data_IF_421424575907
#
_entry.id   IF_421424575907
#
_cell.length_a   1.000
_cell.length_b   1.000
_cell.length_c   1.000
_cell.angle_alpha   90.00
_cell.angle_beta   90.00
_cell.angle_gamma   90.00
#
_symmetry.space_group_name_H-M   'P 1'
#
loop_
_entity.id
_entity.type
_entity.pdbx_description
1 polymer ?
#
# COMPACT_ATOMS: atom_id res chain seq x y z
N UNK A 1 17.71 -6.84 -28.77
CA UNK A 1 16.93 -7.34 -27.39
C UNK A 1 16.85 -5.93 -26.99
N UNK A 2 15.59 -5.03 -27.08
CA UNK A 2 15.85 -3.54 -26.53
C UNK A 2 16.00 -3.81 -24.77
N UNK A 3 16.57 -3.07 -23.98
CA UNK A 3 16.80 -3.64 -23.01
C UNK A 3 15.54 -2.89 -22.18
N UNK A 4 14.63 -3.55 -21.30
CA UNK A 4 13.33 -2.65 -20.92
C UNK A 4 13.67 -0.87 -20.16
N UNK A 5 13.51 -0.06 -20.25
CA UNK A 5 13.30 0.80 -19.31
C UNK A 5 12.89 0.73 -17.62
N UNK A 6 13.82 1.17 -16.83
CA UNK A 6 12.80 1.45 -15.26
C UNK A 6 11.62 1.90 -15.27
N UNK A 7 11.10 2.83 -16.47
CA UNK A 7 10.01 3.96 -16.18
C UNK A 7 9.95 3.62 -18.13
N UNK A 8 8.73 3.66 -18.33
CA UNK A 8 7.90 3.56 -19.63
C UNK A 8 6.91 4.71 -19.80
N UNK A 9 6.58 5.30 -21.04
CA UNK A 9 5.66 5.76 -20.86
C UNK A 9 4.69 5.60 -22.34
N UNK A 10 3.45 5.23 -22.20
CA UNK A 10 2.27 4.70 -23.44
C UNK A 10 1.39 5.54 -23.75
N UNK A 11 0.41 5.52 -24.89
CA UNK A 11 -0.61 5.93 -25.29
C UNK A 11 -1.72 4.55 -24.67
N UNK A 12 -2.99 4.53 -24.54
CA UNK A 12 -3.96 4.26 -24.47
C UNK A 12 -4.17 3.38 -25.93
N UNK A 13 -3.96 2.40 -26.52
CA UNK A 13 -4.86 2.44 -27.86
C UNK A 13 -6.28 1.44 -27.55
N UNK A 14 -5.94 0.66 -26.15
CA UNK A 14 -7.09 0.05 -26.00
C UNK A 14 -7.65 -0.17 -24.10
N UNK A 15 -8.91 -0.25 -24.56
CA UNK A 15 -9.37 -0.52 -22.57
C UNK A 15 -8.33 -1.38 -21.64
N UNK A 16 -8.04 -2.66 -22.63
CA UNK A 16 -7.13 -3.55 -21.67
C UNK A 16 -6.14 -3.15 -22.44
N UNK A 17 -5.17 -3.24 -20.98
CA UNK A 17 -3.60 -2.71 -20.78
C UNK A 17 -2.57 -3.96 -21.18
N UNK A 18 -1.74 -4.23 -22.38
CA UNK A 18 -0.98 -5.11 -22.36
C UNK A 18 -0.28 -5.63 -20.82
N UNK A 19 0.62 -6.83 -20.55
CA UNK A 19 1.33 -7.02 -19.90
C UNK A 19 2.24 -5.83 -19.29
N UNK A 20 2.22 -5.26 -18.59
CA UNK A 20 3.82 -4.50 -18.11
C UNK A 20 5.00 -4.55 -18.57
N UNK A 21 5.59 -4.10 -19.29
CA UNK A 21 7.52 -4.19 -20.23
C UNK A 21 7.94 -3.16 -19.22
N UNK A 22 7.75 -2.09 -18.51
CA UNK A 22 8.78 -1.52 -17.73
C UNK A 22 9.14 -2.32 -16.55
N UNK A 23 10.41 -1.94 -15.34
CA UNK A 23 10.62 -2.94 -14.67
C UNK A 23 10.39 -2.04 -13.56
N UNK A 24 9.71 -0.90 -13.14
CA UNK A 24 9.33 -0.57 -12.17
C UNK A 24 7.75 0.07 -12.35
N UNK A 25 7.88 0.60 -13.19
CA UNK A 25 6.36 1.58 -13.88
C UNK A 25 6.31 1.96 -14.82
N UNK A 26 4.82 1.85 -15.42
CA UNK A 26 4.66 2.51 -16.84
C UNK A 26 3.97 3.63 -16.42
N UNK A 27 3.96 4.85 -17.54
CA UNK A 27 2.65 6.03 -18.13
C UNK A 27 1.81 6.13 -18.58
N UNK A 28 0.43 5.66 -18.67
CA UNK A 28 -0.63 5.61 -19.66
C UNK A 28 -1.25 6.66 -19.42
N UNK A 29 -1.33 7.57 -20.70
CA UNK A 29 -2.17 8.47 -20.81
C UNK A 29 -3.13 7.97 -21.82
N UNK A 30 -4.39 8.11 -21.53
CA UNK A 30 -6.05 7.33 -21.22
C UNK A 30 -7.13 8.30 -22.03
N UNK A 31 -8.16 8.32 -22.45
CA UNK A 31 -9.11 9.66 -22.55
C UNK A 31 -9.97 9.93 -20.99
N UNK A 32 -9.46 9.11 -20.39
CA UNK A 32 -10.05 9.78 -18.84
C UNK A 32 -8.74 10.10 -17.69
N UNK A 33 -7.54 10.04 -18.65
CA UNK A 33 -6.26 10.39 -17.37
C UNK A 33 -5.24 10.10 -17.78
N UNK A 34 -4.15 10.86 -16.75
CA UNK A 34 -2.68 9.97 -16.62
C UNK A 34 -3.00 8.69 -15.97
N UNK A 35 -2.39 7.81 -15.83
CA UNK A 35 -2.31 6.25 -15.37
C UNK A 35 -1.07 6.13 -14.82
N UNK A 36 -0.95 5.50 -14.23
CA UNK A 36 0.57 4.42 -13.61
C UNK A 36 -0.36 2.89 -13.29
N UNK A 37 0.63 2.17 -14.37
CA UNK A 37 0.23 0.75 -14.39
C UNK A 37 2.01 -0.03 -14.01
N UNK A 38 1.75 -0.73 -12.61
CA UNK A 38 3.05 -1.38 -12.06
C UNK A 38 2.72 -2.42 -11.96
N UNK A 39 3.79 -3.87 -11.88
CA UNK A 39 3.24 -4.96 -11.36
C UNK A 39 4.31 -5.76 -10.71
N UNK A 40 4.87 -6.58 -9.70
CA UNK A 40 5.47 -7.51 -8.85
C UNK A 40 5.27 -8.96 -8.89
N UNK A 41 5.93 -9.58 -8.01
CA UNK A 41 5.34 -10.94 -7.74
C UNK A 41 4.13 -10.55 -7.01
N UNK A 42 3.32 -11.06 -7.51
CA UNK A 42 1.93 -11.07 -6.35
C UNK A 42 1.52 -10.04 -6.10
N UNK A 43 1.53 -8.60 -7.15
CA UNK A 43 0.94 -7.70 -6.90
C UNK A 43 0.82 -7.04 -7.85
N UNK A 44 -0.46 -6.26 -8.73
CA UNK A 44 -0.38 -5.70 -9.89
C UNK A 44 -1.18 -4.15 -9.45
N UNK A 45 -1.25 -2.92 -10.21
CA UNK A 45 -2.26 -2.39 -9.95
C UNK A 45 -2.07 -1.47 -11.15
N UNK A 46 -3.34 -0.50 -11.30
CA UNK A 46 -3.30 0.61 -12.72
C UNK A 46 -4.48 1.89 -11.85
N UNK A 47 -4.12 2.72 -11.57
CA UNK A 47 -4.88 4.11 -11.17
C UNK A 47 -4.12 5.33 -11.91
N UNK A 48 -5.60 5.90 -11.85
CA UNK A 48 -5.24 7.80 -12.17
C UNK A 48 -4.07 8.37 -11.14
N UNK A 49 -3.23 9.33 -12.16
CA UNK A 49 -2.05 10.02 -11.05
C UNK A 49 -3.09 11.52 -11.39
N UNK A 50 -3.37 11.67 -12.63
CA UNK A 50 -4.31 12.97 -13.22
C UNK A 50 -5.40 12.36 -13.70
N UNK A 51 -6.76 13.13 -13.48
CA UNK A 51 -7.90 12.23 -14.29
C UNK A 51 -7.79 13.92 -14.94
N UNK A 52 -8.03 13.27 -16.30
CA UNK A 52 -8.25 14.67 -17.40
C UNK A 52 -9.31 14.04 -18.40
N UNK A 53 -10.02 14.76 -19.24
CA UNK A 53 -10.77 14.51 -20.98
C UNK A 53 -9.67 14.53 -21.69
N UNK A 54 -9.16 13.80 -22.84
CA UNK A 54 -8.18 13.33 -23.69
C UNK A 54 -9.37 12.68 -24.59
N UNK A 55 -9.65 13.85 -26.13
CA UNK A 55 -10.66 13.05 -26.83
C UNK A 55 -9.76 12.06 -27.72
N UNK A 56 -10.74 11.04 -28.42
CA UNK A 56 -9.93 9.93 -29.38
C UNK A 56 -9.31 8.99 -28.42
N UNK A 57 -8.74 9.05 -26.89
CA UNK A 57 -8.34 7.53 -26.67
C UNK A 57 -9.47 7.08 -25.38
N UNK A 58 -9.32 5.27 -25.46
CA UNK A 58 -9.99 4.37 -24.51
C UNK A 58 -10.06 5.15 -23.13
N UNK A 59 -10.71 5.02 -22.27
CA UNK A 59 -10.83 5.04 -21.16
C UNK A 59 -10.12 3.64 -20.10
N UNK A 60 -9.77 4.33 -19.50
CA UNK A 60 -9.08 3.07 -18.26
C UNK A 60 -9.72 2.82 -17.14
N UNK A 61 -9.97 1.60 -16.48
CA UNK A 61 -10.65 0.92 -15.09
C UNK A 61 -9.52 0.81 -14.16
N UNK A 62 -9.73 1.61 -13.12
CA UNK A 62 -8.67 1.68 -12.27
C UNK A 62 -8.31 0.11 -11.30
N UNK A 63 -7.49 -0.30 -11.57
CA UNK A 63 -7.88 -1.99 -10.55
C UNK A 63 -6.54 -2.05 -9.72
N UNK A 64 -6.89 -2.95 -8.63
CA UNK A 64 -6.19 -3.01 -7.49
C UNK A 64 -5.82 -4.77 -7.82
N UNK A 65 -4.64 -5.55 -7.52
CA UNK A 65 -4.73 -6.84 -7.58
C UNK A 65 -3.41 -7.33 -6.61
N UNK A 66 -3.99 -8.31 -5.65
CA UNK A 66 -3.19 -9.13 -4.44
C UNK A 66 -3.50 -10.28 -5.07
N UNK A 67 -2.40 -11.29 -5.08
CA UNK A 67 -2.66 -12.28 -5.60
C UNK A 67 -2.65 -13.42 -4.70
N UNK A 68 -2.30 -12.36 -3.13
CA UNK A 68 -2.50 -13.24 -1.89
C UNK A 68 -4.17 -12.63 -1.34
N UNK A 69 -4.03 -14.15 -0.25
CA UNK A 69 -5.36 -14.29 0.53
C UNK A 69 -5.55 -12.56 1.06
N UNK A 70 -6.37 -12.27 1.68
CA UNK A 70 -6.86 -11.15 2.56
C UNK A 70 -6.16 -11.57 4.19
N UNK A 71 -5.17 -10.82 4.83
CA UNK A 71 -5.00 -10.55 5.97
C UNK A 71 -6.30 -10.58 6.69
N UNK A 72 -5.66 -12.44 7.71
CA UNK A 72 -7.00 -12.81 8.20
C UNK A 72 -7.19 -11.61 9.28
N UNK A 73 -8.58 -12.14 9.82
CA UNK A 73 -9.27 -11.38 11.47
C UNK A 73 -8.34 -11.44 12.03
N UNK A 74 -8.12 -12.49 12.39
CA UNK A 74 -7.21 -13.39 13.34
C UNK A 74 -6.06 -12.29 13.43
N UNK A 75 -4.65 -12.29 12.41
CA UNK A 75 -3.93 -11.29 12.37
C UNK A 75 -4.18 -9.98 12.27
N UNK A 76 -5.31 -9.48 11.88
CA UNK A 76 -5.19 -8.23 11.89
C UNK A 76 -5.19 -7.51 13.49
N UNK A 77 -6.39 -8.39 13.98
CA UNK A 77 -6.42 -8.48 16.01
C UNK A 77 -4.86 -8.50 16.73
N UNK A 78 -4.63 -9.33 15.75
CA UNK A 78 -3.01 -9.25 16.68
C UNK A 78 -2.21 -8.23 16.73
N UNK A 79 -2.24 -7.63 14.97
CA UNK A 79 -1.59 -6.11 14.76
C UNK A 79 -1.78 -5.55 16.04
N UNK A 80 -3.30 -5.09 16.09
CA UNK A 80 -3.96 -4.15 17.08
C UNK A 80 -3.67 -4.26 18.46
N UNK A 81 -3.61 -5.83 19.04
CA UNK A 81 -3.40 -5.65 20.48
C UNK A 81 -1.53 -5.30 20.46
N UNK A 82 -1.14 -5.94 19.82
CA UNK A 82 0.69 -5.57 19.72
C UNK A 82 0.97 -3.84 20.26
N UNK A 83 -0.05 -3.33 19.00
CA UNK A 83 0.04 -1.90 19.13
C UNK A 83 -0.51 -1.39 20.28
N UNK A 84 -1.39 -1.95 21.00
CA UNK A 84 -1.60 -1.37 21.63
C UNK A 84 -0.67 -1.68 23.22
N UNK A 85 -0.32 -2.71 22.99
CA UNK A 85 0.89 -3.45 24.42
C UNK A 85 2.18 -2.55 24.37
N UNK A 86 2.44 -2.07 23.30
CA UNK A 86 3.43 -1.06 23.40
C UNK A 86 3.14 0.30 23.61
N UNK A 87 1.97 0.91 23.93
CA UNK A 87 1.52 1.54 25.20
C UNK A 87 1.51 2.76 23.80
N UNK A 88 2.08 4.04 24.45
CA UNK A 88 2.00 5.59 23.75
C UNK A 88 3.07 5.88 22.88
N UNK A 89 3.73 4.63 22.04
CA UNK A 89 4.68 4.52 21.18
C UNK A 89 3.57 4.30 19.87
N UNK A 90 4.49 4.63 18.60
CA UNK A 90 4.31 3.75 17.33
C UNK A 90 4.75 2.52 17.21
N UNK A 91 4.43 1.24 16.59
CA UNK A 91 5.09 0.47 16.49
C UNK A 91 5.01 -0.09 14.74
N UNK A 92 5.75 -0.59 14.49
CA UNK A 92 6.02 -1.06 12.49
C UNK A 92 5.71 -2.22 12.71
N UNK A 93 4.94 -2.62 11.42
CA UNK A 93 5.32 -4.34 11.27
C UNK A 93 5.44 -4.32 9.37
N UNK A 94 6.10 -5.63 9.04
CA UNK A 94 6.09 -6.25 8.06
C UNK A 94 5.37 -7.26 8.31
N UNK A 95 4.27 -7.69 7.00
CA UNK A 95 3.67 -8.26 6.48
C UNK A 95 4.33 -9.17 5.27
N UNK A 96 4.86 -10.41 5.23
CA UNK A 96 5.32 -11.70 4.25
C UNK A 96 4.44 -12.32 4.11
N UNK A 97 4.25 -12.85 2.67
CA UNK A 97 3.15 -14.27 2.23
C UNK A 97 4.58 -15.18 2.06
N UNK A 98 4.61 -15.94 2.43
CA UNK A 98 5.47 -16.93 2.34
C UNK A 98 4.75 -18.39 2.43
N UNK A 99 4.94 -19.75 2.21
CA UNK A 99 4.37 -20.90 2.29
C UNK A 99 3.10 -20.98 2.47
N UNK A 100 2.22 -20.12 1.72
CA UNK A 100 0.97 -19.98 1.78
C UNK A 100 0.12 -19.19 2.95
N UNK A 101 1.14 -18.33 3.83
CA UNK A 101 0.33 -17.68 5.12
C UNK A 101 1.20 -16.36 4.80
N UNK A 102 0.15 -15.78 5.54
CA UNK A 102 0.86 -14.03 5.68
C UNK A 102 1.89 -14.70 7.51
N UNK A 103 2.88 -13.86 7.54
CA UNK A 103 3.88 -14.24 8.34
C UNK A 103 3.90 -12.71 8.95
N UNK A 104 3.89 -12.14 10.34
CA UNK A 104 4.21 -10.81 10.67
C UNK A 104 5.38 -10.52 11.61
N UNK A 105 6.29 -9.68 10.82
CA UNK A 105 7.62 -9.33 11.77
C UNK A 105 7.46 -8.16 12.20
N UNK A 106 8.08 -8.05 13.23
CA UNK A 106 8.74 -6.44 14.32
C UNK A 106 9.63 -6.44 13.92
N UNK A 107 10.19 -5.43 13.17
CA UNK A 107 11.62 -5.06 12.64
C UNK A 107 11.98 -4.58 13.94
N UNK A 108 13.29 -4.88 14.42
CA UNK A 108 14.23 -3.39 15.29
C UNK A 108 14.19 -2.57 14.99
N UNK A 109 13.12 -1.21 15.67
CA UNK A 109 13.03 -0.17 15.56
C UNK A 109 13.06 1.03 16.82
N UNK A 110 13.22 1.90 16.48
CA UNK A 110 13.44 3.18 16.91
C UNK A 110 11.85 3.82 17.05
N UNK A 111 11.12 3.96 17.80
CA UNK A 111 9.76 4.41 17.99
C UNK A 111 10.17 5.83 19.04
N UNK A 112 8.92 6.76 18.88
CA UNK A 112 8.51 7.86 19.24
C UNK A 112 6.92 7.65 19.63
N UNK A 113 6.55 8.56 20.05
CA UNK A 113 4.38 8.58 19.85
C UNK A 113 4.30 8.91 18.84
N UNK A 114 4.73 9.71 17.87
CA UNK A 114 4.57 10.38 16.69
C UNK A 114 5.30 10.12 15.23
N UNK A 115 6.52 9.25 15.33
CA UNK A 115 7.34 8.28 14.19
C UNK A 115 7.84 7.09 15.13
N UNK A 116 8.10 5.78 13.77
CA UNK A 116 8.98 4.93 13.88
C UNK A 116 9.49 4.69 12.92
N UNK A 117 10.43 4.10 12.99
CA UNK A 117 11.70 3.60 12.30
C UNK A 117 12.20 2.11 11.87
N UNK A 118 12.13 1.84 11.39
CA UNK A 118 13.22 0.21 11.49
C UNK A 118 15.07 0.69 11.79
N UNK A 119 15.75 0.01 12.87
CA UNK A 119 16.99 0.30 12.77
C UNK A 119 17.97 0.10 11.87
N UNK A 120 17.63 -1.14 10.81
CA UNK A 120 17.75 -1.93 9.88
C UNK A 120 17.07 -2.01 9.12
N UNK A 121 17.08 -1.57 7.47
CA UNK A 121 16.40 -1.47 6.63
C UNK A 121 16.77 -2.66 5.36
N UNK A 122 17.47 -3.65 5.98
CA UNK A 122 18.49 -4.35 5.02
C UNK A 122 17.85 -6.16 5.50
N UNK A 123 16.95 -6.45 6.06
CA UNK A 123 16.92 -7.57 6.85
C UNK A 123 15.62 -8.32 5.42
N UNK A 124 15.64 -9.75 5.60
CA UNK A 124 14.94 -10.40 4.51
C UNK A 124 13.58 -9.99 4.54
N UNK A 125 12.71 -9.90 5.71
CA UNK A 125 11.47 -9.09 5.99
C UNK A 125 11.08 -7.94 5.72
N UNK A 126 12.33 -7.07 5.30
CA UNK A 126 12.18 -5.74 4.77
C UNK A 126 11.96 -5.84 3.28
N UNK A 127 13.23 -6.82 2.82
CA UNK A 127 12.97 -6.68 1.25
C UNK A 127 11.44 -7.62 0.74
N UNK A 128 11.14 -8.54 1.55
CA UNK A 128 9.93 -9.34 1.21
C UNK A 128 8.64 -9.05 1.71
N UNK A 129 8.65 -8.04 2.46
CA UNK A 129 7.15 -7.13 2.45
C UNK A 129 6.22 -6.31 1.51
N UNK A 130 5.44 -7.14 1.80
CA UNK A 130 3.86 -7.10 1.18
C UNK A 130 3.33 -6.11 1.53
N UNK A 131 2.65 -5.64 2.50
CA UNK A 131 2.43 -5.22 3.18
C UNK A 131 3.45 -4.25 4.39
N UNK A 132 3.45 -3.02 4.85
CA UNK A 132 3.77 -2.74 5.71
C UNK A 132 2.91 -2.07 6.93
N UNK A 133 2.55 -2.10 8.25
CA UNK A 133 1.88 -1.40 9.06
C UNK A 133 2.74 -0.72 9.99
N UNK A 134 2.31 0.71 10.65
CA UNK A 134 2.56 1.25 11.48
C UNK A 134 1.19 1.61 12.57
N UNK A 135 1.21 1.95 13.56
CA UNK A 135 0.25 2.30 14.57
C UNK A 135 0.43 4.16 14.91
N UNK A 136 -0.86 4.57 15.19
CA UNK A 136 -0.45 5.84 15.97
C UNK A 136 -1.72 5.31 16.80
N UNK A 137 -1.21 6.13 18.33
CA UNK A 137 -1.63 5.55 19.34
C UNK A 137 -3.14 6.52 19.42
N UNK A 138 -3.24 7.82 19.78
CA UNK A 138 -4.20 8.76 20.00
C UNK A 138 -4.37 9.46 18.81
N UNK A 139 -3.66 9.46 17.83
CA UNK A 139 -3.98 10.66 15.76
C UNK A 139 -4.73 9.40 15.18
N UNK A 140 -5.53 9.85 14.49
CA UNK A 140 -6.72 9.07 13.49
C UNK A 140 -5.80 8.44 12.65
N UNK A 141 -5.87 7.23 11.72
CA UNK A 141 -5.73 6.69 10.57
C UNK A 141 -4.81 7.63 9.61
N UNK A 142 -4.13 8.36 9.05
CA UNK A 142 -4.17 9.22 7.90
C UNK A 142 -2.58 9.39 7.64
N UNK A 143 -2.55 9.07 6.59
CA UNK A 143 -0.46 9.40 6.25
C UNK A 143 -0.42 10.84 6.57
N UNK A 144 0.65 10.95 6.60
CA UNK A 144 1.29 11.88 6.45
C UNK A 144 1.97 12.53 5.40
N UNK A 145 2.80 13.87 5.43
CA UNK A 145 3.91 14.09 4.25
C UNK A 145 5.27 13.26 4.76
N UNK A 146 5.25 13.25 5.88
CA UNK A 146 6.65 11.97 6.62
C UNK A 146 6.54 10.80 6.19
N UNK A 147 5.64 10.31 5.99
CA UNK A 147 4.58 8.97 5.63
C UNK A 147 5.12 8.93 4.16
N UNK A 148 4.32 9.88 3.34
CA UNK A 148 5.10 9.42 1.85
C UNK A 148 6.45 9.90 1.47
N UNK A 149 7.28 10.85 2.24
CA UNK A 149 8.43 10.48 1.72
C UNK A 149 9.86 9.28 2.95
N UNK A 150 9.30 8.49 3.78
CA UNK A 150 9.37 7.22 4.17
C UNK A 150 8.92 6.10 3.04
N UNK A 151 7.97 6.32 2.62
CA UNK A 151 7.18 5.31 1.69
C UNK A 151 7.57 5.61 -0.12
N UNK A 152 8.26 6.90 -0.10
CA UNK A 152 8.85 7.17 -1.23
C UNK A 152 9.85 6.00 -1.97
N UNK A 153 9.98 5.48 -3.00
CA UNK A 153 10.53 4.54 -3.83
C UNK A 153 10.44 2.64 -3.23
N UNK A 154 9.13 2.72 -2.68
CA UNK A 154 8.73 1.26 -2.86
C UNK A 154 7.69 1.37 -3.37
N UNK A 155 7.50 0.17 -3.97
CA UNK A 155 6.46 -0.46 -4.16
C UNK A 155 5.77 -1.11 -3.35
N UNK A 156 4.55 -1.20 -2.52
CA UNK A 156 4.60 -1.81 -1.47
C UNK A 156 2.75 -1.57 -0.96
N UNK A 157 2.16 -2.35 -0.17
CA UNK A 157 0.79 -1.55 0.79
C UNK A 157 1.32 -1.43 2.03
N UNK A 158 0.93 0.30 2.22
CA UNK A 158 0.57 0.67 3.45
C UNK A 158 -0.37 0.54 4.14
N UNK A 159 -0.60 0.43 5.37
CA UNK A 159 -1.37 0.89 6.43
C UNK A 159 -1.04 1.67 8.01
N UNK A 160 -2.22 2.38 8.23
CA UNK A 160 -2.40 3.43 9.10
C UNK A 160 -3.21 2.63 10.35
N UNK A 161 -2.72 1.87 11.66
CA UNK A 161 -4.07 2.13 12.85
C UNK A 161 -3.60 3.41 13.01
N UNK A 162 -4.77 4.05 13.83
CA UNK A 162 -5.11 5.39 14.39
C UNK A 162 -6.15 4.69 15.69
N UNK A 163 -5.98 6.06 16.32
CA UNK A 163 -7.45 5.65 17.78
C UNK A 163 -6.78 4.29 18.36
N UNK A 164 -6.29 3.66 18.39
CA UNK A 164 -6.06 2.12 18.74
C UNK A 164 -6.81 1.80 20.07
N UNK A 165 -6.87 2.73 21.16
CA UNK A 165 -7.24 2.59 22.34
C UNK A 165 -8.67 3.43 22.05
N UNK A 166 -9.52 4.01 21.62
CA UNK A 166 -10.60 4.64 21.85
C UNK A 166 -11.84 4.15 20.70
N UNK A 167 -11.50 4.44 19.35
CA UNK A 167 -12.16 4.19 17.99
C UNK A 167 -10.90 3.76 17.06
N UNK A 168 -10.32 2.36 17.22
CA UNK A 168 -9.45 2.13 16.43
C UNK A 168 -9.95 1.74 14.84
N UNK A 169 -9.26 2.19 13.87
CA UNK A 169 -8.86 2.75 12.71
C UNK A 169 -8.25 1.90 11.95
N UNK A 170 -7.87 1.82 10.17
CA UNK A 170 -7.04 1.66 9.77
C UNK A 170 -7.08 2.58 8.24
N UNK A 171 -6.50 2.74 7.77
CA UNK A 171 -6.51 3.15 6.83
C UNK A 171 -4.92 2.90 5.51
N UNK A 172 -5.57 2.50 4.55
CA UNK A 172 -4.73 1.55 3.86
C UNK A 172 -4.37 2.33 2.37
N UNK A 173 -3.24 2.48 1.76
CA UNK A 173 -2.72 3.02 0.42
C UNK A 173 -2.35 2.03 -0.08
N UNK A 174 -2.03 2.02 -1.75
CA UNK A 174 -1.08 1.39 -2.13
C UNK A 174 0.30 2.49 -2.51
N UNK A 175 1.19 2.16 -2.32
CA UNK A 175 2.39 3.04 -2.75
C UNK A 175 2.74 2.25 -3.83
N UNK A 176 3.27 3.48 -4.60
CA UNK A 176 4.14 2.62 -6.34
C UNK A 176 5.10 3.52 -6.59
N UNK A 177 5.96 3.65 -5.72
CA UNK A 177 7.28 4.34 -5.73
C UNK A 177 7.07 5.94 -5.22
N UNK A 178 6.82 6.66 -5.68
CA UNK A 178 6.25 8.58 -5.42
C UNK A 178 5.30 8.86 -5.75
N UNK A 179 4.48 7.13 -5.85
CA UNK A 179 2.78 8.01 -6.47
C UNK A 179 2.11 6.90 -4.94
N UNK A 180 0.74 7.40 -4.76
CA UNK A 180 -0.24 6.85 -3.39
C UNK A 180 -1.13 6.94 -4.04
N UNK A 181 -1.90 5.67 -4.04
CA UNK A 181 -3.81 5.10 -4.01
C UNK A 181 -3.90 4.69 -2.68
N UNK A 182 -4.50 5.44 -2.15
CA UNK A 182 -6.08 5.01 -1.22
C UNK A 182 -6.69 4.54 -1.49
N UNK A 183 -6.51 3.22 -1.16
CA UNK A 183 -7.60 1.92 -0.99
C UNK A 183 -8.42 0.99 -0.21
N UNK A 184 -9.76 0.87 -0.48
CA UNK A 184 -10.27 0.18 0.49
C UNK A 184 -9.26 -0.61 1.47
N UNK A 185 -9.82 -0.59 2.97
CA UNK A 185 -9.06 -1.80 3.69
C UNK A 185 -9.23 -2.98 3.65
N UNK A 186 -10.74 -3.29 3.30
CA UNK A 186 -11.00 -4.71 2.91
C UNK A 186 -10.65 -5.80 1.54
N UNK A 187 -9.99 -4.46 0.80
CA UNK A 187 -9.32 -5.05 -0.28
C UNK A 187 -7.80 -5.74 0.16
N UNK A 188 -7.38 -5.67 1.63
CA UNK A 188 -6.37 -6.10 1.92
C UNK A 188 -6.17 -7.08 3.55
N UNK A 189 -7.09 -6.47 4.04
CA UNK A 189 -7.74 -6.70 5.21
C UNK A 189 -9.20 -7.38 5.98
N UNK A 190 -9.14 -8.66 6.03
CA UNK A 190 -10.32 -8.88 7.18
C UNK A 190 -10.39 -8.45 8.32
N UNK A 191 -11.36 -7.43 8.46
CA UNK A 191 -11.38 -6.35 9.41
C UNK A 191 -12.43 -7.10 10.93
N UNK A 192 -11.32 -7.02 11.96
CA UNK A 192 -12.36 -7.62 13.03
C UNK A 192 -13.10 -6.49 13.89
N UNK A 193 -14.38 -7.17 14.34
CA UNK A 193 -15.78 -5.86 14.66
C UNK A 193 -15.43 -4.48 15.40
N UNK A 194 -13.95 -4.71 16.14
CA UNK A 194 -13.60 -3.72 16.69
C UNK A 194 -12.84 -2.80 16.08
N UNK A 195 -12.53 -3.07 14.66
CA UNK A 195 -11.39 -2.23 13.66
C UNK A 195 -12.19 -1.60 12.62
N UNK A 196 -12.47 -0.55 12.41
CA UNK A 196 -12.96 0.27 11.45
C UNK A 196 -12.39 0.60 10.21
N UNK A 197 -12.73 0.83 8.82
CA UNK A 197 -11.87 1.65 7.98
C UNK A 197 -12.56 2.62 7.79
N UNK A 198 -11.70 3.70 7.15
CA UNK A 198 -11.41 4.74 7.09
C UNK A 198 -12.09 4.82 5.67
N UNK A 199 -13.62 5.41 5.03
CA UNK A 199 -14.29 5.16 3.96
C UNK A 199 -13.10 6.42 3.17
N UNK A 200 -12.70 5.31 1.85
CA UNK A 200 -12.15 6.42 0.65
C UNK A 200 -13.17 7.00 0.29
N UNK A 201 -12.76 8.47 0.19
CA UNK A 201 -13.74 8.91 -0.65
C UNK A 201 -13.56 8.42 -2.26
N UNK A 202 -14.92 8.23 -3.04
CA UNK A 202 -15.05 7.72 -4.04
C UNK A 202 -14.87 9.09 -5.35
N UNK A 203 -13.36 8.39 -5.55
CA UNK A 203 -13.28 9.24 -6.98
C UNK A 203 -13.72 8.97 -7.89
#
# INVERSE_FOLDING_TARGET
MTIPGLINYQFATSTDLPPITGKMIEYWVAGNGVFIHAARQGLSACFPINQCSIRGLPHLTPYFYLQYPLVSARLTLQILQLAQNVGHQEILFYLCFTDGKWHLHTPEQTATSTSVTPVEATSLSYQTAMIEVHSHHSMSAQFSATDDEEEAGKFRIFAVLGEIFTNPHICVRLGTYSHFWQIPANWVFELPSCLTSNSVAST
#
